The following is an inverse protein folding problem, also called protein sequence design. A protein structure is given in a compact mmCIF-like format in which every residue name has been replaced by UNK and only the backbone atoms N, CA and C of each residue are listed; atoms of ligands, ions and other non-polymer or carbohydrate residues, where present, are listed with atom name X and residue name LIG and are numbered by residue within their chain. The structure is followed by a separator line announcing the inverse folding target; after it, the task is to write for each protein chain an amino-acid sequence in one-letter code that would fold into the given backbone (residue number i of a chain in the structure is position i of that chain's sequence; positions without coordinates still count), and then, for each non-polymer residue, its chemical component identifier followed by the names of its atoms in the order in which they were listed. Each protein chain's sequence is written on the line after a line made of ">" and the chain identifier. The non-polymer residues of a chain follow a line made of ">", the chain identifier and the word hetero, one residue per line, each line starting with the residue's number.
data_IF_026816562333
#
_entry.id   IF_026816562333
#
_cell.length_a   1.000
_cell.length_b   1.000
_cell.length_c   1.000
_cell.angle_alpha   90.00
_cell.angle_beta   90.00
_cell.angle_gamma   90.00
#
_symmetry.space_group_name_H-M   'P 1'
#
loop_
_entity.id
_entity.type
_entity.pdbx_description
1 polymer ?
#
# COMPACT_ATOMS: atom_id res chain seq x y z
N UNK A 1 2.97 -29.88 -18.13
CA UNK A 1 2.48 -28.81 -19.10
C UNK A 1 0.82 -27.94 -18.67
N UNK A 2 0.49 -29.26 -18.13
CA UNK A 2 -0.80 -28.28 -17.39
C UNK A 2 -0.80 -27.11 -16.50
N UNK A 3 -0.08 -26.82 -15.40
CA UNK A 3 -0.06 -25.68 -14.71
C UNK A 3 0.72 -24.62 -15.03
N UNK A 4 1.40 -24.74 -16.36
CA UNK A 4 1.72 -23.60 -17.39
C UNK A 4 0.49 -23.58 -17.97
N UNK A 5 -0.08 -23.90 -18.89
CA UNK A 5 -1.22 -23.52 -19.02
C UNK A 5 -2.50 -23.07 -18.44
N UNK A 6 -2.55 -23.61 -17.22
CA UNK A 6 -3.97 -23.29 -16.20
C UNK A 6 -3.53 -21.36 -16.35
N UNK A 7 -1.98 -21.67 -15.39
CA UNK A 7 -1.34 -19.52 -15.32
C UNK A 7 -1.88 -18.82 -16.56
N UNK A 8 -1.46 -19.50 -17.64
CA UNK A 8 -1.46 -18.39 -19.12
C UNK A 8 -3.03 -18.34 -19.22
N UNK A 9 -3.92 -19.41 -19.17
CA UNK A 9 -5.26 -19.12 -18.93
C UNK A 9 -5.55 -18.26 -17.97
N UNK A 10 -5.03 -17.86 -16.86
CA UNK A 10 -5.62 -17.27 -15.79
C UNK A 10 -4.74 -15.84 -15.99
N UNK A 11 -3.47 -15.46 -16.76
CA UNK A 11 -3.20 -14.21 -17.19
C UNK A 11 -4.38 -13.89 -18.52
N UNK A 12 -4.31 -14.71 -19.21
CA UNK A 12 -5.47 -14.04 -20.33
C UNK A 12 -6.76 -13.52 -20.08
N UNK A 13 -7.39 -14.21 -18.49
CA UNK A 13 -8.26 -13.69 -18.10
C UNK A 13 -8.29 -12.92 -17.63
N UNK A 14 -7.32 -12.23 -16.70
CA UNK A 14 -6.66 -10.69 -16.11
C UNK A 14 -6.77 -9.90 -17.37
N UNK A 15 -6.28 -10.13 -18.49
CA UNK A 15 -5.91 -8.87 -19.69
C UNK A 15 -7.34 -8.40 -20.09
N UNK A 16 -8.44 -9.62 -19.90
CA UNK A 16 -9.56 -9.41 -21.04
C UNK A 16 -10.46 -8.78 -20.10
N UNK A 17 -10.58 -9.45 -18.83
CA UNK A 17 -11.55 -8.75 -17.39
C UNK A 17 -11.40 -7.56 -16.59
N UNK A 18 -9.96 -8.15 -16.05
CA UNK A 18 -9.35 -7.25 -14.78
C UNK A 18 -8.89 -6.13 -15.10
N UNK A 19 -8.65 -5.62 -16.19
CA UNK A 19 -7.78 -4.40 -16.50
C UNK A 19 -9.12 -3.68 -17.52
N UNK A 20 -9.37 -2.56 -16.20
CA UNK A 20 -10.73 -1.58 -16.30
C UNK A 20 -10.39 0.06 -16.55
N UNK A 21 -10.99 0.58 -16.95
CA UNK A 21 -10.81 2.17 -17.42
C UNK A 21 -11.58 2.88 -16.46
N UNK A 22 -10.80 3.55 -15.54
CA UNK A 22 -11.15 4.63 -14.64
C UNK A 22 -10.93 5.92 -14.74
N UNK A 23 -11.97 6.87 -14.91
CA UNK A 23 -11.96 8.01 -15.28
C UNK A 23 -11.31 9.15 -14.45
N UNK A 24 -9.92 9.46 -14.98
CA UNK A 24 -9.25 10.44 -14.12
C UNK A 24 -7.59 9.60 -13.72
N UNK A 25 -7.96 8.35 -13.97
CA UNK A 25 -6.40 7.53 -13.21
C UNK A 25 -6.03 6.99 -14.75
N UNK A 26 -7.14 6.44 -15.94
CA UNK A 26 -6.66 5.22 -17.08
C UNK A 26 -7.01 3.95 -16.78
N UNK A 27 -6.25 3.25 -17.39
CA UNK A 27 -6.56 1.86 -17.31
C UNK A 27 -6.03 1.30 -15.73
N UNK A 28 -7.03 0.63 -15.30
CA UNK A 28 -6.75 0.08 -14.36
C UNK A 28 -6.96 -1.72 -13.52
N UNK A 29 -5.96 -2.29 -12.29
CA UNK A 29 -6.54 -3.24 -12.29
C UNK A 29 -7.87 -3.28 -11.53
N UNK A 30 -9.04 -4.31 -11.59
CA UNK A 30 -9.62 -3.87 -10.81
C UNK A 30 -9.46 -5.37 -9.71
N UNK A 31 -10.20 -4.62 -8.44
CA UNK A 31 -10.04 -5.61 -7.32
C UNK A 31 -10.59 -7.46 -7.20
N UNK A 32 -11.82 -7.05 -7.96
CA UNK A 32 -12.51 -8.03 -8.12
C UNK A 32 -12.95 -8.03 -9.45
N UNK A 33 -13.23 -9.03 -10.25
CA UNK A 33 -14.39 -9.43 -11.24
C UNK A 33 -15.35 -10.58 -11.26
N UNK A 34 -16.67 -10.50 -12.04
CA UNK A 34 -17.58 -11.35 -11.80
C UNK A 34 -17.43 -12.35 -13.31
N UNK A 35 -16.71 -11.64 -14.50
CA UNK A 35 -16.37 -12.22 -16.09
C UNK A 35 -18.04 -12.43 -16.50
N UNK A 36 -19.27 -11.34 -16.12
CA UNK A 36 -20.29 -10.80 -17.40
C UNK A 36 -20.24 -9.29 -17.36
N UNK A 37 -18.96 -8.70 -16.68
CA UNK A 37 -19.07 -6.78 -16.80
C UNK A 37 -19.08 -6.38 -15.59
N UNK A 38 -19.22 -7.22 -14.44
CA UNK A 38 -18.86 -6.31 -13.09
C UNK A 38 -17.76 -6.01 -12.97
N UNK A 39 -17.35 -5.10 -12.43
CA UNK A 39 -16.02 -4.88 -11.66
C UNK A 39 -16.21 -4.24 -10.37
N UNK A 40 -15.47 -4.42 -9.72
CA UNK A 40 -15.08 -3.50 -8.21
C UNK A 40 -13.83 -3.32 -7.97
N UNK A 41 -14.40 -1.54 -8.04
CA UNK A 41 -13.27 -0.96 -7.97
C UNK A 41 -12.35 -0.35 -6.60
N UNK A 42 -11.96 -1.18 -6.03
CA UNK A 42 -11.27 -0.72 -4.42
C UNK A 42 -9.52 -1.48 -4.25
N UNK A 43 -9.27 -0.80 -3.19
CA UNK A 43 -8.53 -2.17 -2.85
C UNK A 43 -8.33 -2.25 -1.49
N UNK A 44 -7.81 -3.53 -0.72
CA UNK A 44 -7.62 -4.06 1.00
C UNK A 44 -6.42 -4.06 1.11
N UNK A 45 -6.40 -3.90 2.61
CA UNK A 45 -5.24 -3.97 3.21
C UNK A 45 -4.22 -5.13 3.06
N UNK A 46 -5.27 -6.16 3.55
CA UNK A 46 -4.44 -7.53 3.82
C UNK A 46 -3.87 -7.47 2.25
N UNK A 47 -3.09 -8.80 2.13
CA UNK A 47 -2.07 -8.96 0.86
C UNK A 47 -2.50 -10.64 0.61
N UNK A 48 -2.56 -10.67 -0.12
CA UNK A 48 -2.41 -10.14 -1.85
C UNK A 48 -3.39 -8.85 -2.16
N UNK A 49 -2.77 -7.71 -2.36
CA UNK A 49 -3.65 -6.64 -2.72
C UNK A 49 -3.16 -5.91 -4.10
N UNK A 50 -3.72 -5.20 -4.62
CA UNK A 50 -3.43 -4.45 -5.99
C UNK A 50 -2.01 -4.00 -5.91
N UNK A 51 -1.96 -2.64 -4.96
CA UNK A 51 0.05 -2.68 -4.61
C UNK A 51 0.80 -3.75 -4.63
N UNK A 52 0.43 -5.01 -4.15
CA UNK A 52 1.86 -6.15 -3.73
C UNK A 52 1.76 -6.73 -4.98
N UNK A 53 1.47 -6.67 -5.83
CA UNK A 53 1.41 -7.54 -7.23
C UNK A 53 2.58 -7.68 -7.92
N UNK A 54 3.45 -6.54 -7.84
CA UNK A 54 5.12 -7.00 -8.08
C UNK A 54 5.76 -8.00 -7.00
N UNK A 55 5.53 -8.23 -6.09
CA UNK A 55 6.39 -9.25 -4.93
C UNK A 55 6.07 -10.58 -5.78
N UNK A 56 5.04 -10.67 -7.22
CA UNK A 56 5.05 -12.27 -7.41
C UNK A 56 4.82 -12.37 -9.05
N UNK A 57 5.69 -10.90 -9.45
CA UNK A 57 5.54 -11.22 -11.30
C UNK A 57 4.56 -10.87 -11.71
N UNK A 58 3.60 -10.38 -11.20
CA UNK A 58 2.33 -10.66 -11.97
C UNK A 58 1.83 -9.14 -12.55
N UNK A 59 2.29 -7.80 -11.64
CA UNK A 59 2.38 -6.82 -12.90
C UNK A 59 3.25 -6.93 -14.29
N UNK A 60 3.94 -7.78 -14.74
CA UNK A 60 4.80 -7.76 -15.66
C UNK A 60 4.25 -8.47 -17.01
N UNK A 61 2.70 -8.24 -17.14
CA UNK A 61 2.15 -9.30 -17.89
C UNK A 61 2.20 -10.47 -18.65
N UNK A 62 1.74 -11.41 -19.47
CA UNK A 62 1.52 -12.52 -19.86
C UNK A 62 3.23 -13.11 -19.64
N UNK A 63 3.33 -14.29 -18.97
CA UNK A 63 4.45 -15.18 -18.59
C UNK A 63 4.51 -15.87 -20.11
N UNK A 64 5.26 -16.19 -20.50
CA UNK A 64 5.71 -17.17 -21.93
C UNK A 64 6.88 -16.46 -22.67
N UNK A 65 7.25 -17.11 -23.97
CA UNK A 65 7.86 -16.45 -25.20
C UNK A 65 7.53 -15.23 -25.30
N UNK A 66 8.56 -14.41 -25.63
CA UNK A 66 8.17 -12.81 -26.39
C UNK A 66 7.38 -12.99 -27.71
N UNK A 67 7.05 -13.91 -28.63
CA UNK A 67 5.86 -13.90 -29.09
C UNK A 67 4.80 -14.38 -28.42
N UNK A 68 4.38 -15.07 -27.19
CA UNK A 68 3.53 -15.25 -26.51
C UNK A 68 2.76 -13.84 -26.21
N UNK A 69 3.75 -12.89 -25.14
CA UNK A 69 3.68 -12.06 -24.85
C UNK A 69 2.91 -11.15 -25.34
N UNK A 70 3.69 -10.13 -26.72
CA UNK A 70 2.94 -9.53 -27.75
C UNK A 70 1.85 -9.75 -28.43
N UNK A 71 1.22 -11.29 -28.71
CA UNK A 71 0.15 -11.71 -28.87
C UNK A 71 -1.01 -11.64 -28.17
N UNK A 72 -0.82 -11.59 -27.19
CA UNK A 72 -1.57 -11.59 -25.80
C UNK A 72 -1.89 -10.34 -24.92
N UNK A 73 -0.97 -9.19 -25.09
CA UNK A 73 -1.07 -8.01 -24.17
C UNK A 73 -1.59 -6.61 -25.44
N UNK A 74 -2.63 -6.07 -25.00
CA UNK A 74 -3.07 -4.75 -25.28
C UNK A 74 -2.73 -3.55 -24.59
N UNK A 75 -2.59 -3.37 -23.13
CA UNK A 75 -2.55 -2.82 -22.17
C UNK A 75 -0.83 -2.77 -21.84
N UNK A 76 -0.14 -1.76 -21.29
CA UNK A 76 1.05 -1.34 -20.87
C UNK A 76 1.02 -1.49 -19.72
N UNK A 77 0.71 -3.36 -18.96
CA UNK A 77 1.21 -3.29 -17.85
C UNK A 77 1.16 -2.44 -16.73
N UNK A 78 2.98 -2.24 -16.93
CA UNK A 78 3.71 -0.79 -16.20
C UNK A 78 2.86 0.18 -15.73
N UNK A 79 2.24 0.88 -16.91
CA UNK A 79 1.22 1.88 -16.79
C UNK A 79 -0.14 1.78 -16.11
N UNK A 80 -0.56 0.13 -16.15
CA UNK A 80 -1.54 0.18 -15.41
C UNK A 80 -1.47 -0.24 -14.22
N UNK A 81 -0.29 -0.77 -14.04
CA UNK A 81 0.06 -0.75 -12.37
C UNK A 81 -0.14 0.30 -12.15
N UNK A 82 1.24 1.27 -12.19
CA UNK A 82 1.02 2.73 -11.94
C UNK A 82 -0.25 3.33 -11.60
N UNK A 83 -1.02 3.36 -13.01
CA UNK A 83 -2.70 4.00 -12.63
C UNK A 83 -3.24 3.61 -11.50
N UNK A 84 -2.92 2.16 -11.09
CA UNK A 84 -3.71 1.29 -10.19
C UNK A 84 -3.59 1.57 -8.22
N UNK A 85 -2.45 1.74 -8.54
CA UNK A 85 -1.47 2.19 -6.76
C UNK A 85 -1.84 3.98 -6.68
N UNK A 86 -1.61 4.86 -7.92
CA UNK A 86 -2.97 6.21 -7.44
C UNK A 86 -3.72 6.47 -7.24
N UNK A 87 -4.40 5.15 -7.63
CA UNK A 87 -5.92 4.95 -7.49
C UNK A 87 -6.05 4.64 -6.23
N UNK A 88 -5.19 3.41 -5.56
CA UNK A 88 -5.38 2.80 -4.66
C UNK A 88 -4.85 3.60 -3.41
N UNK A 89 -4.06 4.64 -3.46
CA UNK A 89 -3.48 5.51 -2.54
C UNK A 89 -4.09 6.89 -2.25
N UNK A 90 -5.58 6.93 -2.97
CA UNK A 90 -6.39 7.97 -3.20
C UNK A 90 -7.41 8.28 -2.53
N UNK A 91 -8.25 8.91 -2.19
CA UNK A 91 -9.80 9.31 -1.80
C UNK A 91 -10.64 8.73 -3.26
N UNK A 92 -10.23 8.36 -4.19
CA UNK A 92 -11.07 7.56 -5.10
C UNK A 92 -11.16 5.94 -5.04
N UNK A 93 -10.27 5.64 -3.88
CA UNK A 93 -10.53 3.93 -3.07
C UNK A 93 -11.23 4.35 -1.92
N UNK A 94 -12.17 3.77 -1.55
CA UNK A 94 -13.30 3.34 -1.12
C UNK A 94 -12.81 2.96 0.36
N UNK A 95 -11.63 2.27 0.35
CA UNK A 95 -11.36 1.82 1.10
C UNK A 95 -9.55 2.71 1.75
N UNK A 96 -9.87 3.60 1.43
CA UNK A 96 -8.50 4.70 1.65
C UNK A 96 -9.03 5.48 2.56
N UNK A 97 -8.26 5.10 3.86
CA UNK A 97 -8.78 5.84 5.46
C UNK A 97 -7.80 7.39 5.13
N UNK A 98 -8.15 8.52 5.73
CA UNK A 98 -8.14 9.78 5.62
C UNK A 98 -7.53 10.12 7.17
N UNK A 99 -6.57 10.82 7.67
CA UNK A 99 -6.66 11.33 8.81
C UNK A 99 -5.29 11.49 9.39
N UNK A 100 -4.90 12.52 10.17
CA UNK A 100 -3.95 12.69 10.88
C UNK A 100 -2.64 11.73 11.43
N UNK A 101 -3.19 10.82 12.12
CA UNK A 101 -2.61 9.93 12.94
C UNK A 101 -1.93 8.65 11.81
N UNK A 102 -3.29 8.95 10.60
CA UNK A 102 -2.36 7.54 10.10
C UNK A 102 -2.97 7.70 8.32
N UNK A 103 -3.05 7.90 7.02
CA UNK A 103 -3.52 7.89 5.62
C UNK A 103 -3.29 6.87 4.95
N UNK A 104 -3.90 5.72 5.33
CA UNK A 104 -3.74 4.34 4.38
C UNK A 104 -4.96 3.22 3.99
N UNK A 105 -4.88 2.60 3.72
CA UNK A 105 -5.73 1.22 2.79
C UNK A 105 -5.78 0.95 4.48
N UNK A 106 -7.70 0.70 4.26
CA UNK A 106 -8.05 -0.15 5.43
C UNK A 106 -9.03 -1.38 4.77
N UNK A 107 -10.04 -1.40 5.11
CA UNK A 107 -11.50 -2.13 4.44
C UNK A 107 -12.22 -2.41 5.01
N UNK A 108 -13.55 -3.40 4.54
CA UNK A 108 -14.78 -3.56 5.25
C UNK A 108 -14.43 -4.39 6.27
N UNK A 109 -13.57 -5.06 6.88
CA UNK A 109 -13.34 -6.10 7.49
C UNK A 109 -13.35 -5.68 9.07
N UNK A 110 -13.01 -4.24 9.30
CA UNK A 110 -13.14 -3.54 11.00
C UNK A 110 -14.13 -2.45 10.25
N UNK A 111 -14.10 -1.70 8.74
CA UNK A 111 -14.89 -0.89 8.91
C UNK A 111 -14.35 0.53 8.95
N UNK A 112 -15.20 1.42 8.69
CA UNK A 112 -14.47 3.23 8.08
C UNK A 112 -13.61 3.82 9.07
N UNK A 113 -12.64 4.57 8.51
CA UNK A 113 -11.85 5.11 9.04
C UNK A 113 -10.62 4.24 10.01
N UNK A 114 -10.74 3.41 9.71
CA UNK A 114 -9.78 1.82 10.19
C UNK A 114 -8.53 1.98 9.56
N UNK A 115 -7.44 2.99 9.20
CA UNK A 115 -6.53 2.43 8.46
C UNK A 115 -5.72 1.14 8.81
N UNK A 116 -4.95 0.18 7.93
CA UNK A 116 -3.75 -0.61 8.53
C UNK A 116 -2.99 -0.12 8.48
N UNK A 117 -1.65 -0.21 9.24
CA UNK A 117 -0.43 0.01 8.97
C UNK A 117 0.35 -1.03 8.12
N UNK A 118 0.11 -2.25 8.06
CA UNK A 118 0.49 -2.82 7.02
C UNK A 118 0.40 -2.73 5.96
N UNK A 119 -0.34 -2.06 4.99
CA UNK A 119 -0.53 -1.19 3.90
C UNK A 119 0.34 -0.28 3.48
N UNK A 120 0.88 0.23 4.22
CA UNK A 120 1.80 1.87 4.30
C UNK A 120 3.10 0.54 4.15
N UNK A 121 3.22 -0.45 5.01
CA UNK A 121 3.91 -0.71 4.76
C UNK A 121 4.53 -1.70 3.32
N UNK A 122 3.47 -2.01 2.82
CA UNK A 122 3.50 -3.01 1.75
C UNK A 122 3.78 -1.70 0.29
N UNK A 123 2.80 -0.35 0.84
CA UNK A 123 3.53 0.51 -0.34
C UNK A 123 4.90 0.93 -0.32
N UNK A 124 5.31 1.41 0.83
CA UNK A 124 7.20 1.39 1.29
C UNK A 124 8.18 0.31 0.25
N UNK A 125 7.46 -0.82 0.50
CA UNK A 125 8.34 -2.28 0.62
C UNK A 125 8.23 -1.94 -1.73
N UNK A 126 6.90 -1.34 -2.03
CA UNK A 126 6.59 -1.33 -3.47
C UNK A 126 7.38 -0.33 -4.50
N UNK A 127 7.67 0.75 -3.02
CA UNK A 127 8.04 1.79 -3.98
C UNK A 127 9.71 1.69 -4.27
N UNK A 128 10.04 0.61 -3.89
CA UNK A 128 11.53 0.11 -4.50
C UNK A 128 11.61 -0.37 -5.93
N UNK A 129 10.19 -0.86 -6.29
CA UNK A 129 10.30 -1.59 -7.70
C UNK A 129 10.37 -0.60 -8.83
N UNK A 130 10.79 -0.60 -9.49
CA UNK A 130 11.29 0.71 -10.68
C UNK A 130 10.31 0.44 -11.76
N UNK A 131 9.50 -0.61 -11.64
CA UNK A 131 8.14 -0.21 -12.19
C UNK A 131 6.85 0.73 -11.78
N UNK A 132 7.07 0.92 -11.10
CA UNK A 132 6.45 2.28 -10.02
C UNK A 132 6.77 3.53 -10.58
N UNK A 133 7.98 3.84 -11.14
CA UNK A 133 8.77 5.36 -11.52
C UNK A 133 8.63 5.98 -10.54
N UNK A 134 8.56 6.05 -9.39
CA UNK A 134 8.80 6.75 -8.38
C UNK A 134 10.53 7.53 -8.75
N UNK A 135 10.36 9.04 -8.72
CA UNK A 135 11.58 9.12 -8.74
C UNK A 135 12.57 9.61 -7.50
N UNK A 136 11.45 9.82 -6.48
CA UNK A 136 12.25 10.28 -4.92
C UNK A 136 11.69 9.09 -4.30
N UNK A 137 12.19 7.85 -4.13
CA UNK A 137 11.84 6.27 -3.65
C UNK A 137 12.35 6.95 -1.79
N UNK A 138 13.43 7.20 -1.72
CA UNK A 138 13.64 7.41 0.20
C UNK A 138 12.08 8.75 0.40
N UNK A 139 12.22 9.65 -0.47
CA UNK A 139 10.78 10.13 0.24
C UNK A 139 9.05 9.54 0.32
N UNK A 140 9.02 8.75 -0.52
CA UNK A 140 7.76 8.20 -0.72
C UNK A 140 7.91 6.94 0.48
N UNK A 141 9.31 6.20 0.54
CA UNK A 141 9.83 5.35 2.21
C UNK A 141 9.05 6.36 3.43
N UNK A 142 9.72 7.16 3.54
CA UNK A 142 9.83 8.13 4.66
C UNK A 142 8.59 8.33 4.88
N UNK A 143 7.86 9.02 4.07
CA UNK A 143 6.41 9.25 4.28
C UNK A 143 5.76 8.12 4.46
N UNK A 144 5.63 6.96 4.07
CA UNK A 144 4.76 5.52 4.95
C UNK A 144 5.25 4.97 6.16
N UNK A 145 6.84 5.42 6.21
CA UNK A 145 7.33 4.81 7.50
C UNK A 145 6.77 5.19 8.97
N UNK A 146 6.53 7.07 8.39
CA UNK A 146 6.15 7.78 9.25
C UNK A 146 4.72 7.74 9.68
N UNK A 147 4.01 7.44 8.76
CA UNK A 147 2.64 6.89 9.21
C UNK A 147 2.41 5.38 9.79
N UNK A 148 3.17 4.83 9.74
CA UNK A 148 3.18 3.31 10.88
C UNK A 148 3.77 3.65 11.87
N UNK A 149 4.74 4.68 12.28
CA UNK A 149 5.60 4.69 13.26
C UNK A 149 4.83 5.64 14.54
N UNK A 150 4.07 6.17 13.72
CA UNK A 150 3.21 8.09 14.25
C UNK A 150 1.70 6.61 15.29
N UNK A 151 1.48 5.71 14.33
CA UNK A 151 0.47 4.92 14.73
C UNK A 151 0.67 3.98 15.47
N UNK A 152 1.72 3.71 16.55
CA UNK A 152 1.73 2.66 17.39
C UNK A 152 1.01 2.27 18.82
N UNK A 153 0.64 4.15 18.98
CA UNK A 153 -0.42 4.29 20.25
C UNK A 153 1.16 4.14 21.67
N UNK A 154 2.42 4.59 21.47
CA UNK A 154 3.41 4.21 21.83
C UNK A 154 3.91 3.10 22.37
N UNK A 155 3.15 2.26 22.00
CA UNK A 155 3.44 -0.02 22.36
C UNK A 155 4.47 -0.37 21.55
N UNK A 156 5.54 0.50 20.29
CA UNK A 156 6.33 0.15 19.76
C UNK A 156 5.97 -1.27 18.64
N UNK A 157 4.60 -1.20 18.88
CA UNK A 157 4.52 -2.66 18.02
C UNK A 157 3.21 -2.32 16.82
N UNK A 158 3.18 -2.72 15.54
CA UNK A 158 2.22 -2.44 14.48
C UNK A 158 0.86 -3.22 15.08
N UNK A 159 -0.31 -2.17 15.01
CA UNK A 159 -1.39 -2.91 15.19
C UNK A 159 -1.86 -3.49 14.25
N UNK A 160 -3.09 -4.42 14.11
CA UNK A 160 -3.80 -4.56 12.60
C UNK A 160 -4.54 -3.39 12.06
N UNK A 161 -5.38 -2.70 12.88
CA UNK A 161 -5.81 -1.36 11.97
C UNK A 161 -5.87 -0.11 13.13
N UNK A 162 -5.92 1.36 12.99
CA UNK A 162 -5.82 2.08 13.90
C UNK A 162 -6.72 3.31 13.20
N UNK A 163 -7.70 4.02 13.87
CA UNK A 163 -8.37 4.81 13.79
C UNK A 163 -7.74 6.27 13.06
N UNK A 164 -7.65 6.41 11.93
CA UNK A 164 -6.68 7.24 11.38
C UNK A 164 -7.14 9.19 11.91
N UNK A 165 -7.68 9.09 12.85
CA UNK A 165 -8.99 10.33 13.58
C UNK A 165 -8.01 10.11 15.13
N UNK A 166 -7.75 8.94 15.53
CA UNK A 166 -7.60 8.52 17.34
C UNK A 166 -6.50 7.37 16.96
N UNK A 167 -5.68 7.88 17.59
CA UNK A 167 -4.12 7.04 17.51
C UNK A 167 -4.67 5.88 19.03
N UNK A 168 -5.42 5.98 19.73
CA UNK A 168 -5.72 4.82 21.10
C UNK A 168 -7.03 3.88 20.63
N UNK A 169 -7.28 4.63 19.30
CA UNK A 169 -8.53 3.69 19.01
C UNK A 169 -7.81 2.46 17.58
N UNK A 170 -7.03 1.34 18.55
CA UNK A 170 -6.80 0.13 17.58
C UNK A 170 -7.32 -0.77 17.63
N UNK A 171 -7.18 -2.32 16.45
CA UNK A 171 -7.20 -3.91 17.07
C UNK A 171 -5.79 -4.37 16.56
N UNK A 172 -6.07 -5.32 17.43
CA UNK A 172 -4.85 -6.37 17.77
C UNK A 172 -3.47 -5.55 18.26
N UNK A 173 -3.11 -5.37 19.69
CA UNK A 173 -2.14 -5.07 20.28
C UNK A 173 -0.49 -5.41 19.63
N UNK A 174 -0.91 -6.67 19.09
CA UNK A 174 0.64 -6.96 18.71
C UNK A 174 0.01 -7.74 17.77
N UNK A 175 0.13 -7.31 16.11
CA UNK A 175 -0.29 -8.68 14.95
C UNK A 175 1.41 -8.84 14.33
N UNK A 176 1.31 -9.89 14.36
CA UNK A 176 3.14 -10.64 14.20
C UNK A 176 3.22 -10.54 12.85
N UNK A 177 2.08 -10.95 11.77
CA UNK A 177 2.29 -10.39 10.50
C UNK A 177 2.86 -8.95 10.14
N UNK A 178 2.15 -8.51 10.63
CA UNK A 178 2.75 -6.57 9.97
C UNK A 178 4.01 -6.50 10.54
N UNK A 179 4.45 -6.55 11.33
CA UNK A 179 5.73 -6.64 12.22
C UNK A 179 6.61 -7.26 11.55
N UNK A 180 5.97 -8.79 10.93
CA UNK A 180 7.30 -9.05 10.20
C UNK A 180 7.23 -8.64 8.96
N UNK A 181 6.15 -7.88 8.58
CA UNK A 181 6.43 -7.21 7.09
C UNK A 181 6.80 -6.18 7.48
N UNK A 182 6.99 -5.35 8.16
CA UNK A 182 7.59 -4.25 8.86
C UNK A 182 9.26 -4.87 9.03
N UNK A 183 9.70 -5.38 9.50
CA UNK A 183 11.05 -6.15 9.29
C UNK A 183 11.80 -6.52 8.45
N UNK A 184 10.88 -6.85 7.09
CA UNK A 184 11.08 -7.40 6.19
C UNK A 184 11.20 -5.51 5.20
N UNK A 185 10.09 -4.82 5.30
CA UNK A 185 10.44 -3.20 4.80
C UNK A 185 12.20 -3.00 5.17
N UNK A 186 12.61 -2.88 6.06
CA UNK A 186 13.66 -2.80 7.32
C UNK A 186 14.73 -3.53 6.38
N UNK A 187 14.72 -4.28 6.27
CA UNK A 187 16.01 -5.19 5.59
C UNK A 187 15.94 -4.95 4.04
N UNK A 188 14.93 -4.55 3.26
CA UNK A 188 14.64 -3.84 2.27
C UNK A 188 15.41 -2.17 1.78
N UNK A 189 15.13 -1.81 2.65
CA UNK A 189 15.76 -0.09 2.51
C UNK A 189 17.43 -0.63 2.84
N UNK A 190 17.68 -1.23 4.31
CA UNK A 190 19.28 -1.87 4.22
C UNK A 190 19.72 -1.55 2.61
N UNK A 191 19.39 -3.34 2.06
CA UNK A 191 19.40 -3.77 0.63
C UNK A 191 19.87 -2.56 -0.34
N UNK A 192 18.76 -1.40 -0.46
CA UNK A 192 18.82 -0.62 -1.72
C UNK A 192 19.83 0.32 -0.66
N UNK A 193 19.90 0.68 0.30
CA UNK A 193 21.37 1.66 0.61
C UNK A 193 22.33 0.97 0.46
N UNK A 194 22.49 -0.20 0.67
CA UNK A 194 23.66 -0.84 0.16
C UNK A 194 23.84 -0.77 -1.07
N UNK A 195 23.58 -0.72 -2.13
CA UNK A 195 23.25 -0.81 -3.52
C UNK A 195 23.91 0.52 -3.77
N UNK A 196 23.37 1.84 -3.35
CA UNK A 196 23.48 3.34 -3.51
C UNK A 196 24.53 4.07 -2.95
N UNK A 197 25.19 2.84 -1.64
CA UNK A 197 26.44 3.02 -0.86
C UNK A 197 26.37 4.28 0.20
N UNK A 198 25.02 4.82 0.29
CA UNK A 198 24.85 5.55 1.74
C UNK A 198 25.48 5.40 2.62
N UNK A 199 26.04 6.20 3.32
CA UNK A 199 27.12 5.75 4.89
C UNK A 199 26.23 6.81 5.88
N UNK A 200 25.28 6.23 6.16
CA UNK A 200 24.44 6.87 7.64
C UNK A 200 23.92 7.77 6.79
N UNK A 201 23.68 8.38 6.13
CA UNK A 201 22.84 9.33 5.47
C UNK A 201 21.79 8.79 4.83
N UNK A 202 21.28 7.27 5.07
CA UNK A 202 20.31 6.93 4.54
C UNK A 202 18.61 6.76 5.62
N UNK A 203 17.74 6.56 4.98
CA UNK A 203 16.62 6.29 6.19
C UNK A 203 16.92 5.66 7.43
N UNK A 204 17.73 4.71 7.55
CA UNK A 204 18.09 3.59 8.49
C UNK A 204 18.93 4.67 9.63
N UNK A 205 19.81 5.48 8.84
CA UNK A 205 20.69 6.46 10.02
C UNK A 205 19.89 7.79 11.01
N UNK A 206 18.50 8.18 10.03
CA UNK A 206 17.48 8.71 10.65
C UNK A 206 17.26 8.43 12.18
N UNK A 207 17.55 9.49 12.77
CA UNK A 207 16.21 9.60 14.23
C UNK A 207 14.58 9.79 13.99
N UNK A 208 14.07 8.77 14.41
CA UNK A 208 12.35 8.39 14.67
C UNK A 208 11.77 8.58 15.37
N UNK A 209 12.69 9.31 16.54
CA UNK A 209 11.93 9.66 18.25
C UNK A 209 11.64 11.44 17.93
N UNK A 210 12.65 12.06 17.46
CA UNK A 210 12.99 13.18 17.24
C UNK A 210 11.96 14.62 16.73
N UNK A 211 11.12 14.00 15.52
CA UNK A 211 10.18 14.69 14.37
C UNK A 211 8.43 15.16 15.18
N UNK A 212 8.20 16.17 15.08
CA UNK A 212 7.14 17.26 15.74
C UNK A 212 5.60 16.23 16.07
N UNK A 213 5.66 14.60 15.57
CA UNK A 213 4.51 14.28 15.79
C UNK A 213 4.23 13.76 17.30
N UNK A 214 5.62 13.65 17.76
CA UNK A 214 5.48 12.97 19.04
C UNK A 214 5.71 14.26 20.04
N UNK A 215 5.52 15.27 19.90
CA UNK A 215 5.55 16.62 20.82
C UNK A 215 3.92 17.22 20.17
N UNK A 216 3.18 17.49 21.48
CA UNK A 216 2.75 18.25 21.61
C UNK A 216 1.04 18.03 20.39
N UNK A 217 -0.03 17.28 20.99
CA UNK A 217 -1.19 17.09 21.64
C UNK A 217 -1.08 17.96 22.93
N UNK A 218 -1.31 19.20 22.81
CA UNK A 218 -1.77 19.74 24.64
C UNK A 218 -3.34 19.69 24.63
N UNK A 219 -3.59 18.92 25.66
CA UNK A 219 -4.73 18.64 25.26
C UNK A 219 -6.01 19.81 25.21
N UNK A 220 -7.16 19.27 24.72
CA UNK A 220 -7.61 20.71 24.02
C UNK A 220 -8.37 20.82 25.72
N UNK A 221 -8.36 22.68 25.68
CA UNK A 221 -8.84 23.27 27.29
C UNK A 221 -10.14 22.72 27.09
N UNK A 222 -10.75 22.27 28.69
CA UNK A 222 -12.17 22.11 28.56
C UNK A 222 -12.65 23.51 28.25
N UNK A 223 -13.48 24.05 27.33
CA UNK A 223 -14.48 25.23 27.47
C UNK A 223 -15.54 24.44 27.97
N UNK A 224 -15.60 25.52 29.21
CA UNK A 224 -16.65 25.22 30.17
C UNK A 224 -17.91 25.84 29.22
N UNK A 225 -19.09 25.26 29.26
CA UNK A 225 -19.87 26.03 28.90
C UNK A 225 -20.55 26.63 30.18
N UNK A 226 -20.64 28.43 30.08
CA UNK A 226 -21.20 28.63 31.13
C UNK A 226 -23.09 28.83 30.43
N UNK A 227 -23.66 28.83 31.39
CA UNK A 227 -25.15 28.69 31.05
C UNK A 227 -25.50 29.87 31.09
N UNK A 228 -26.61 29.73 29.70
CA UNK A 228 -27.21 30.70 29.61
C UNK A 228 -28.27 30.27 29.03
#
# INVERSE_FOLDING_TARGET
>A
MAMREQALGIRRGIERDAIVHRPGFGDIFAYEVDGYGGANLMDYANVPSLPAMPLWNTSLGPVGDDKDKKATTKHDYAEVYRNTRRFVLSDANSNFMKGPVISAVGGPHVGPGKAWPMASVMAAMTAYDPIWGIEDVDGEVEAQMRMVLDSTAATGALHESVNGLRENDWTRAGFGWANGLFGELILRIEEAEKKQKKKGGGLLGKSWQDSPASSKADAPKTIALEDN
#
